data_IF_702957016006
#
_entry.id   IF_702957016006
#
_cell.length_a   1.000
_cell.length_b   1.000
_cell.length_c   1.000
_cell.angle_alpha   90.00
_cell.angle_beta   90.00
_cell.angle_gamma   90.00
#
_symmetry.space_group_name_H-M   'P 1'
#
loop_
_entity.id
_entity.type
_entity.pdbx_description
1 polymer ?
#
# COMPACT_ATOMS: atom_id res chain seq x y z
N UNK A 1 1.02 -6.49 10.45
CA UNK A 1 1.58 -6.93 11.99
C UNK A 1 1.06 -5.41 12.80
N UNK A 2 0.44 -4.15 12.50
CA UNK A 2 -0.13 -3.17 12.84
C UNK A 2 -1.22 -4.02 13.39
N UNK A 3 -2.29 -4.90 13.11
CA UNK A 3 -3.75 -4.66 13.43
C UNK A 3 -3.93 -5.67 14.29
N UNK A 4 -3.01 -7.00 14.24
CA UNK A 4 -3.09 -7.83 15.62
C UNK A 4 -1.53 -8.10 16.10
N UNK A 5 -1.25 -7.01 17.15
CA UNK A 5 0.03 -6.76 17.63
C UNK A 5 -0.16 -8.20 18.27
N UNK A 6 -0.79 -8.38 18.84
CA UNK A 6 -1.26 -9.67 20.42
C UNK A 6 -0.44 -10.87 20.05
N UNK A 7 -0.39 -11.33 18.39
CA UNK A 7 -0.36 -12.58 17.80
C UNK A 7 1.28 -12.48 17.75
N UNK A 8 1.89 -11.31 17.92
CA UNK A 8 3.75 -11.13 17.97
C UNK A 8 4.24 -11.03 19.40
N UNK A 9 3.46 -10.81 20.47
CA UNK A 9 4.17 -10.27 21.75
C UNK A 9 3.27 -11.18 22.86
N UNK A 10 3.71 -11.21 23.92
CA UNK A 10 3.03 -12.30 24.99
C UNK A 10 1.98 -11.54 25.77
N UNK A 11 2.96 -9.99 25.93
CA UNK A 11 2.41 -8.64 26.83
C UNK A 11 1.66 -7.87 25.91
N UNK A 12 0.71 -7.57 26.78
CA UNK A 12 -0.35 -5.98 26.17
C UNK A 12 0.51 -4.94 25.72
N UNK A 13 1.69 -4.56 26.69
CA UNK A 13 2.34 -3.71 27.15
C UNK A 13 3.95 -3.48 26.27
N UNK A 14 3.90 -4.67 25.23
CA UNK A 14 4.91 -4.87 24.37
C UNK A 14 4.21 -4.26 22.77
N UNK A 15 2.68 -3.94 22.73
CA UNK A 15 2.16 -4.26 21.50
C UNK A 15 2.25 -2.87 20.79
N UNK A 16 2.63 -1.92 21.84
CA UNK A 16 2.97 -0.33 21.13
C UNK A 16 4.25 -0.50 20.01
N UNK A 17 5.46 -1.28 20.76
CA UNK A 17 6.43 -1.80 20.50
C UNK A 17 6.36 -2.41 19.08
N UNK A 18 5.47 -3.37 19.18
CA UNK A 18 5.62 -3.76 17.78
C UNK A 18 4.92 -3.48 16.58
N UNK A 19 4.39 -2.48 16.76
CA UNK A 19 3.18 -1.39 15.82
C UNK A 19 4.01 -1.06 15.41
N UNK A 20 5.03 -0.28 16.01
CA UNK A 20 5.83 0.77 15.86
C UNK A 20 7.31 0.17 14.80
N UNK A 21 7.41 -1.03 15.31
CA UNK A 21 8.63 -1.36 14.17
C UNK A 21 8.15 -2.43 12.96
N UNK A 22 6.54 -2.44 13.36
CA UNK A 22 6.17 -2.67 11.59
C UNK A 22 5.89 -1.96 11.34
N UNK A 23 5.34 -0.97 11.92
CA UNK A 23 5.14 0.41 10.91
C UNK A 23 6.84 1.18 9.87
N UNK A 24 7.66 0.79 10.82
CA UNK A 24 9.24 1.34 9.77
C UNK A 24 9.47 -0.39 9.20
N UNK A 25 9.42 -1.41 9.53
CA UNK A 25 9.34 -2.41 8.27
C UNK A 25 8.42 -2.10 7.16
N UNK A 26 7.23 -1.76 7.54
CA UNK A 26 6.34 -1.87 5.84
C UNK A 26 6.91 -0.74 5.31
N UNK A 27 7.52 0.69 5.89
CA UNK A 27 8.36 1.69 5.08
C UNK A 27 9.63 1.06 4.48
N UNK A 28 10.45 0.44 5.25
CA UNK A 28 11.36 -0.07 4.38
C UNK A 28 11.12 -1.02 3.31
N UNK A 29 10.36 -2.08 3.08
CA UNK A 29 10.01 -2.35 2.20
C UNK A 29 9.03 -1.84 1.09
N UNK A 30 8.37 -1.58 1.39
CA UNK A 30 8.06 -0.43 -0.20
C UNK A 30 8.99 0.85 -0.31
N UNK A 31 10.13 0.92 0.51
CA UNK A 31 11.34 1.75 -0.08
C UNK A 31 12.18 0.65 -0.80
N UNK A 32 12.16 -0.22 -0.53
CA UNK A 32 12.59 -1.69 -1.61
C UNK A 32 12.33 -1.75 -2.63
N UNK A 33 10.90 -1.76 -2.72
CA UNK A 33 9.92 -1.72 -4.09
C UNK A 33 10.04 -0.49 -5.10
N UNK A 34 10.22 0.60 -4.52
CA UNK A 34 10.18 1.93 -4.94
C UNK A 34 11.39 2.22 -6.12
N UNK A 35 12.45 1.77 -5.28
CA UNK A 35 13.92 1.76 -5.57
C UNK A 35 14.31 0.90 -6.59
N UNK A 36 13.46 -0.53 -6.47
CA UNK A 36 13.49 -1.62 -7.37
C UNK A 36 12.79 -1.27 -8.60
N UNK A 37 11.79 -0.50 -8.73
CA UNK A 37 11.18 0.57 -10.04
C UNK A 37 11.81 1.06 -10.35
N UNK A 38 12.45 2.23 -9.67
CA UNK A 38 13.42 3.31 -10.21
C UNK A 38 13.03 4.04 -11.72
N UNK A 39 13.75 4.36 -12.18
CA UNK A 39 13.43 4.93 -13.66
C UNK A 39 12.59 4.00 -14.44
N UNK A 40 12.39 2.71 -14.46
CA UNK A 40 11.86 2.09 -14.73
C UNK A 40 9.95 2.07 -14.82
N UNK A 41 9.55 1.92 -16.48
CA UNK A 41 7.96 2.02 -16.55
C UNK A 41 7.09 1.10 -15.57
N UNK A 42 7.83 0.24 -15.14
CA UNK A 42 7.34 -0.67 -14.82
C UNK A 42 7.53 -2.12 -13.60
N UNK A 43 7.56 -2.77 -12.86
CA UNK A 43 8.09 -3.31 -11.98
C UNK A 43 8.98 -4.10 -12.40
N UNK A 44 8.90 -5.09 -13.62
CA UNK A 44 9.66 -5.47 -13.96
C UNK A 44 10.35 -5.10 -15.64
N UNK A 45 10.48 -4.13 -15.75
CA UNK A 45 11.02 -2.92 -16.42
C UNK A 45 10.17 -2.19 -17.20
N UNK A 46 10.39 -2.69 -18.70
CA UNK A 46 9.55 -1.87 -19.77
C UNK A 46 7.97 -2.00 -20.10
N UNK A 47 8.03 -3.61 -19.81
CA UNK A 47 6.24 -3.89 -19.79
C UNK A 47 5.66 -4.54 -18.72
N UNK A 48 4.54 -3.77 -19.28
CA UNK A 48 3.67 -4.18 -18.21
C UNK A 48 2.97 -5.68 -17.59
N UNK A 49 2.95 -6.09 -17.10
CA UNK A 49 2.62 -7.52 -16.24
C UNK A 49 1.56 -7.72 -15.32
N UNK A 50 1.31 -8.70 -14.48
CA UNK A 50 0.78 -9.14 -13.82
C UNK A 50 1.02 -8.70 -12.35
N UNK A 51 2.47 -8.66 -12.21
CA UNK A 51 3.34 -7.80 -11.11
C UNK A 51 2.76 -6.67 -10.71
N UNK A 52 2.48 -5.70 -11.81
CA UNK A 52 1.97 -4.10 -12.11
C UNK A 52 0.88 -4.12 -11.05
N UNK A 53 -0.17 -5.13 -11.61
CA UNK A 53 -1.79 -4.95 -11.31
C UNK A 53 -1.91 -5.73 -9.62
N UNK A 54 -0.72 -6.70 -9.28
CA UNK A 54 -0.81 -6.66 -7.94
C UNK A 54 -0.18 -5.88 -7.00
N UNK A 55 1.27 -5.26 -7.36
CA UNK A 55 1.63 -4.17 -6.68
C UNK A 55 0.78 -3.29 -6.38
N UNK A 56 -0.12 -2.40 -7.79
CA UNK A 56 -1.50 -1.75 -7.17
C UNK A 56 -2.59 -1.95 -6.54
N UNK A 57 -2.91 -3.26 -6.27
CA UNK A 57 -3.36 -3.88 -5.50
C UNK A 57 -2.96 -3.70 -3.98
N UNK A 58 -1.82 -3.87 -3.64
CA UNK A 58 -1.24 -3.88 -2.28
C UNK A 58 -1.28 -2.44 -1.74
N UNK A 59 -1.06 -1.45 -2.59
CA UNK A 59 -1.13 -0.03 -2.67
C UNK A 59 -2.71 0.21 -2.02
N UNK A 60 -3.60 -0.15 -2.33
CA UNK A 60 -5.30 -0.51 -1.56
C UNK A 60 -5.22 -0.90 0.16
N UNK A 61 -4.49 -1.17 0.11
CA UNK A 61 -4.23 -1.86 1.66
C UNK A 61 -3.36 -0.83 2.46
N UNK A 62 -2.97 0.59 2.23
CA UNK A 62 -2.20 0.97 3.08
C UNK A 62 -2.95 2.64 3.34
N UNK A 63 -2.92 2.05 4.86
CA UNK A 63 -3.73 2.97 5.31
C UNK A 63 -2.98 4.08 6.96
N UNK A 64 -3.21 5.31 6.53
CA UNK A 64 -2.54 6.06 7.50
C UNK A 64 -3.13 6.42 8.69
N UNK A 65 -4.29 5.94 9.06
CA UNK A 65 -4.76 5.83 10.29
C UNK A 65 -4.50 4.48 10.74
N UNK A 66 -3.44 3.72 10.70
CA UNK A 66 -2.98 2.54 11.25
C UNK A 66 -1.40 3.22 10.88
N UNK A 67 -1.15 4.61 10.84
CA UNK A 67 0.68 4.88 10.57
C UNK A 67 1.49 4.24 9.95
N UNK A 68 -0.24 3.50 8.43
CA UNK A 68 0.98 3.05 7.34
C UNK A 68 2.24 4.46 6.71
N UNK A 69 2.78 4.16 6.09
CA UNK A 69 3.39 4.87 5.20
C UNK A 69 2.45 5.58 4.22
N UNK A 70 1.98 6.72 4.26
CA UNK A 70 1.68 6.88 2.52
C UNK A 70 1.50 6.87 1.25
N UNK A 71 1.43 6.56 0.26
CA UNK A 71 1.97 6.40 -0.73
C UNK A 71 2.96 7.50 -1.93
N UNK A 72 2.74 8.96 -1.07
CA UNK A 72 2.89 9.76 -1.53
C UNK A 72 4.37 9.57 -1.19
N UNK A 73 4.78 8.86 -0.31
CA UNK A 73 6.35 8.58 0.25
C UNK A 73 7.14 7.92 -0.75
N UNK A 74 6.57 7.01 -1.55
CA UNK A 74 7.07 6.09 -2.62
C UNK A 74 7.09 6.69 -4.29
N UNK A 75 7.63 8.00 -4.99
CA UNK A 75 7.41 8.25 -6.37
C UNK A 75 6.83 6.99 -7.46
N UNK A 76 8.05 6.18 -7.54
CA UNK A 76 7.80 5.30 -8.38
C UNK A 76 6.65 3.99 -8.24
N UNK A 77 6.41 3.97 -6.54
CA UNK A 77 5.06 3.17 -6.95
C UNK A 77 3.68 4.37 -6.90
N UNK A 78 3.85 5.07 -6.72
CA UNK A 78 2.43 6.35 -6.96
C UNK A 78 2.68 6.13 -8.44
N UNK A 79 3.17 6.68 -9.48
CA UNK A 79 3.63 6.34 -10.47
C UNK A 79 2.66 5.43 -10.97
N UNK A 80 3.42 4.26 -11.18
CA UNK A 80 2.69 2.88 -11.30
C UNK A 80 1.14 2.77 -10.53
N UNK A 81 1.30 2.65 -9.79
CA UNK A 81 -0.34 2.29 -8.91
C UNK A 81 -1.06 3.61 -10.01
N UNK A 82 -1.07 4.56 -10.25
CA UNK A 82 -1.62 6.16 -10.87
C UNK A 82 -2.27 5.31 -12.39
N UNK A 83 -0.79 5.26 -12.76
CA UNK A 83 -0.88 4.27 -14.24
C UNK A 83 -1.57 2.78 -14.59
N UNK A 84 -2.51 2.04 -13.53
CA UNK A 84 -3.08 0.89 -13.30
C UNK A 84 -4.30 1.74 -13.02
N UNK A 85 -4.26 2.60 -12.27
CA UNK A 85 -5.90 3.17 -12.15
C UNK A 85 -6.95 3.23 -13.38
N UNK A 86 -5.75 4.35 -14.15
CA UNK A 86 -6.35 4.67 -15.45
C UNK A 86 -6.74 3.53 -16.48
N UNK A 87 -6.63 2.13 -16.05
CA UNK A 87 -7.13 0.97 -16.94
C UNK A 87 -8.30 1.08 -16.64
N UNK A 88 -9.65 0.95 -17.99
CA UNK A 88 -11.13 0.69 -17.97
C UNK A 88 -11.31 -0.75 -17.42
N UNK A 89 -10.79 -1.88 -16.65
CA UNK A 89 -10.56 -2.91 -16.11
C UNK A 89 -11.01 -2.72 -14.65
N UNK A 90 -9.54 -1.90 -14.28
CA UNK A 90 -9.01 -1.41 -12.94
C UNK A 90 -10.23 -0.33 -12.50
N UNK A 91 -10.47 0.46 -13.76
CA UNK A 91 -11.11 1.52 -13.25
C UNK A 91 -12.55 1.40 -12.63
N UNK A 92 -13.14 0.08 -13.78
CA UNK A 92 -14.48 -0.39 -12.99
C UNK A 92 -14.60 -0.43 -12.21
N UNK A 93 -13.68 -2.20 -11.54
CA UNK A 93 -13.43 -2.74 -10.24
C UNK A 93 -13.03 -1.74 -8.84
N UNK A 94 -12.29 -0.92 -9.10
CA UNK A 94 -12.00 0.04 -7.81
C UNK A 94 -12.10 1.00 -8.13
N UNK A 95 -13.60 1.14 -8.75
CA UNK A 95 -14.55 2.95 -8.88
C UNK A 95 -14.49 3.67 -7.33
N UNK A 96 -15.01 2.71 -6.61
CA UNK A 96 -15.20 3.54 -5.06
C UNK A 96 -13.88 3.93 -4.51
N UNK A 97 -12.85 2.56 -4.79
CA UNK A 97 -11.53 3.74 -4.15
C UNK A 97 -10.80 4.23 -4.86
N UNK A 98 -11.25 4.68 -6.08
CA UNK A 98 -10.54 5.56 -6.77
C UNK A 98 -11.23 7.01 -6.66
N UNK A 99 -12.47 6.94 -6.48
CA UNK A 99 -13.11 7.98 -5.90
C UNK A 99 -13.13 8.53 -4.60
N UNK A 100 -12.99 7.56 -3.35
CA UNK A 100 -12.79 7.98 -2.49
C UNK A 100 -10.84 8.50 -1.81
N UNK A 101 -10.22 8.43 -2.67
CA UNK A 101 -8.48 8.29 -3.07
C UNK A 101 -8.82 10.01 -3.25
N UNK A 102 -9.42 10.39 -4.15
CA UNK A 102 -9.82 11.41 -5.27
C UNK A 102 -10.28 12.38 -4.44
N UNK A 103 -11.32 12.45 -3.55
CA UNK A 103 -11.56 13.16 -2.56
C UNK A 103 -11.15 13.19 -0.78
N UNK A 104 -10.08 12.48 -0.86
CA UNK A 104 -8.78 12.95 0.04
C UNK A 104 -9.67 12.06 1.36
N UNK A 105 -10.41 10.67 1.52
CA UNK A 105 -10.98 10.32 2.30
C UNK A 105 -10.34 9.14 2.59
N UNK A 106 -9.71 8.74 3.71
CA UNK A 106 -9.41 7.70 4.99
C UNK A 106 -10.45 6.66 4.64
N UNK A 107 -10.12 5.51 4.03
CA UNK A 107 -11.19 4.28 4.11
C UNK A 107 -10.47 3.94 5.58
N UNK A 108 -11.60 3.82 6.44
CA UNK A 108 -11.59 2.70 7.64
C UNK A 108 -11.36 1.82 6.85
N UNK A 109 -10.62 0.42 7.57
CA UNK A 109 -10.08 -0.86 7.30
C UNK A 109 -11.89 -1.10 6.60
N UNK A 110 -11.77 -2.36 5.75
CA UNK A 110 -12.37 -3.36 4.80
C UNK A 110 -12.74 -4.06 6.63
N UNK A 111 -14.21 -4.23 6.75
CA UNK A 111 -15.14 -4.29 8.23
C UNK A 111 -14.56 -5.72 8.95
N UNK A 112 -14.01 -7.06 7.69
CA UNK A 112 -13.82 -7.91 7.85
C UNK A 112 -15.96 -8.47 7.68
N UNK A 113 -15.77 -10.12 7.82
CA UNK A 113 -16.92 -10.81 8.54
C UNK A 113 -16.73 -10.79 9.98
#
# INVERSE_FOLDING_TARGET
MTYYADRFCSSKEDQPSVKRRSNSRLRELWQVVDDAIGESDWLLGKRFSAADIYLFMLTTWLNESLEHPSLESFPNVERVATEIMNRPSVARIYATYISDRLAGKSRDPWPGP
#
